data_IF_611575927067
#
_entry.id   IF_611575927067
#
_cell.length_a   1.000
_cell.length_b   1.000
_cell.length_c   1.000
_cell.angle_alpha   90.00
_cell.angle_beta   90.00
_cell.angle_gamma   90.00
#
_symmetry.space_group_name_H-M   'P 1'
#
loop_
_entity.id
_entity.type
_entity.pdbx_description
1 polymer ?
#
# COMPACT_ATOMS: atom_id res chain seq x y z
N UNK A 1 -61.02 73.41 -6.11
CA UNK A 1 -60.37 73.41 -7.75
C UNK A 1 -60.13 71.77 -8.12
N UNK A 2 -60.86 70.67 -8.52
CA UNK A 2 -60.63 69.09 -8.90
C UNK A 2 -59.61 69.42 -10.27
N UNK A 3 -58.95 68.69 -10.18
CA UNK A 3 -57.61 68.64 -11.71
C UNK A 3 -57.66 67.38 -11.50
N UNK A 4 -58.17 67.27 -13.18
CA UNK A 4 -58.08 66.07 -13.62
C UNK A 4 -57.16 66.09 -14.52
N UNK A 5 -56.24 65.05 -13.98
CA UNK A 5 -54.78 64.52 -15.00
C UNK A 5 -54.80 63.09 -15.16
N UNK A 6 -55.72 63.27 -16.88
CA UNK A 6 -54.73 62.62 -17.99
C UNK A 6 -53.89 62.29 -17.85
N UNK A 7 -52.69 60.77 -17.99
CA UNK A 7 -51.73 60.47 -18.30
C UNK A 7 -51.57 58.90 -19.07
N UNK A 8 -50.73 59.39 -19.85
CA UNK A 8 -50.89 58.61 -21.41
C UNK A 8 -50.30 56.72 -20.60
N UNK A 9 -50.82 56.26 -21.83
CA UNK A 9 -50.13 54.41 -21.56
C UNK A 9 -48.95 54.20 -22.19
N UNK A 10 -47.78 54.61 -21.68
CA UNK A 10 -46.50 54.22 -22.74
C UNK A 10 -46.41 52.76 -22.71
N UNK A 11 -46.90 51.83 -23.93
CA UNK A 11 -46.68 50.41 -23.81
C UNK A 11 -45.13 50.08 -23.92
N UNK A 12 -44.18 49.86 -22.58
CA UNK A 12 -43.24 49.13 -22.31
C UNK A 12 -43.11 47.60 -22.35
N UNK A 13 -42.62 47.18 -23.66
CA UNK A 13 -42.76 45.68 -23.74
C UNK A 13 -41.81 45.21 -22.80
N UNK A 14 -41.15 45.34 -21.20
CA UNK A 14 -40.48 44.76 -20.82
C UNK A 14 -40.57 43.19 -20.76
N UNK A 15 -39.58 43.03 -21.40
CA UNK A 15 -38.97 41.01 -21.09
C UNK A 15 -39.02 41.04 -19.66
N UNK A 16 -40.07 40.30 -18.79
CA UNK A 16 -39.38 39.87 -17.81
C UNK A 16 -39.33 38.75 -17.79
N UNK A 17 -38.38 38.22 -17.18
CA UNK A 17 -37.96 36.77 -17.07
C UNK A 17 -38.87 36.33 -15.68
N UNK A 18 -40.43 36.04 -15.91
CA UNK A 18 -40.84 35.20 -14.69
C UNK A 18 -39.66 34.19 -15.06
N UNK A 19 -39.07 34.14 -13.53
CA UNK A 19 -39.03 32.83 -13.11
C UNK A 19 -40.12 32.24 -12.66
N UNK A 20 -40.21 30.83 -13.29
CA UNK A 20 -41.27 30.53 -12.57
C UNK A 20 -41.30 30.37 -11.64
N UNK A 21 -42.06 30.46 -10.35
CA UNK A 21 -41.96 29.87 -9.07
C UNK A 21 -42.13 28.46 -9.00
N UNK A 22 -41.10 28.30 -9.19
CA UNK A 22 -40.96 26.11 -9.10
C UNK A 22 -42.93 26.18 -7.96
N UNK A 23 -43.31 25.78 -8.68
CA UNK A 23 -44.84 24.80 -8.25
C UNK A 23 -43.76 23.66 -7.42
N UNK A 24 -43.95 23.30 -6.53
CA UNK A 24 -43.82 21.93 -5.43
C UNK A 24 -44.82 20.81 -6.36
N UNK A 25 -44.21 20.53 -7.09
CA UNK A 25 -44.48 19.40 -7.73
C UNK A 25 -43.84 18.43 -6.83
N UNK A 26 -44.90 18.10 -5.82
CA UNK A 26 -44.89 16.87 -5.27
C UNK A 26 -45.40 15.43 -6.23
N UNK A 27 -44.20 15.72 -7.05
CA UNK A 27 -43.79 14.04 -7.68
C UNK A 27 -43.59 13.34 -6.62
N UNK A 28 -44.45 12.31 -6.24
CA UNK A 28 -43.92 11.08 -5.18
C UNK A 28 -42.55 11.10 -5.03
N UNK A 29 -41.79 11.75 -3.84
CA UNK A 29 -40.10 11.37 -4.03
C UNK A 29 -40.57 9.67 -3.36
N UNK A 30 -40.31 8.68 -4.19
CA UNK A 30 -39.48 8.23 -3.71
C UNK A 30 -38.23 8.41 -3.83
N UNK A 31 -37.48 9.15 -2.51
CA UNK A 31 -36.33 9.26 -2.20
C UNK A 31 -35.17 8.03 -2.46
N UNK A 32 -34.94 7.40 -3.88
CA UNK A 32 -34.29 5.96 -4.20
C UNK A 32 -32.53 6.44 -4.49
N UNK A 33 -32.21 6.09 -2.75
CA UNK A 33 -30.45 6.54 -3.00
C UNK A 33 -30.12 5.27 -3.81
N UNK A 34 -28.60 6.12 -4.42
CA UNK A 34 -27.59 5.45 -5.26
C UNK A 34 -26.72 4.94 -4.48
N UNK A 35 -25.59 3.90 -4.20
CA UNK A 35 -24.60 3.61 -4.16
C UNK A 35 -23.96 3.28 -5.61
N UNK A 36 -22.20 4.39 -5.74
CA UNK A 36 -21.56 4.31 -6.45
C UNK A 36 -20.65 3.44 -5.96
N UNK A 37 -20.12 2.56 -6.49
CA UNK A 37 -18.78 1.61 -6.23
C UNK A 37 -17.91 1.57 -7.04
N UNK A 38 -16.46 2.54 -6.71
CA UNK A 38 -15.54 2.30 -7.84
C UNK A 38 -14.37 1.42 -7.22
N UNK A 39 -14.04 0.80 -8.46
CA UNK A 39 -13.02 -0.41 -8.06
C UNK A 39 -11.74 0.50 -8.67
N UNK A 40 -10.33 -0.11 -8.18
CA UNK A 40 -9.18 0.60 -8.59
C UNK A 40 -8.49 -0.52 -8.81
N UNK A 41 -8.81 -1.50 -9.98
CA UNK A 41 -7.59 -2.64 -10.29
C UNK A 41 -6.05 -2.04 -10.01
N UNK A 42 -5.24 -2.47 -9.72
CA UNK A 42 -3.97 -2.50 -9.75
C UNK A 42 -2.62 -3.84 -9.98
N UNK A 43 -3.30 -3.53 -11.51
CA UNK A 43 -2.09 -5.35 -11.75
C UNK A 43 -2.97 -6.43 -10.90
N UNK A 44 -4.48 -6.42 -11.04
CA UNK A 44 -5.71 -7.35 -10.27
C UNK A 44 -5.48 -8.62 -11.41
N UNK A 45 -5.11 -10.00 -11.12
CA UNK A 45 -4.57 -11.33 -11.89
C UNK A 45 -5.73 -12.45 -11.16
N UNK A 46 -7.02 -12.50 -11.87
CA UNK A 46 -7.98 -13.08 -11.74
C UNK A 46 -7.71 -14.55 -11.69
N UNK A 47 -9.09 -15.60 -11.06
CA UNK A 47 -8.26 -17.01 -10.91
C UNK A 47 -9.06 -17.50 -12.12
N UNK A 48 -8.39 -18.34 -13.04
CA UNK A 48 -8.26 -19.10 -13.52
C UNK A 48 -9.74 -19.60 -14.14
N UNK A 49 -10.63 -19.72 -13.40
CA UNK A 49 -11.98 -19.81 -13.47
C UNK A 49 -13.25 -18.85 -13.24
N UNK A 50 -12.64 -17.66 -13.07
CA UNK A 50 -13.31 -16.38 -12.88
C UNK A 50 -13.84 -16.52 -14.51
N UNK A 51 -15.44 -15.80 -14.59
CA UNK A 51 -16.17 -15.64 -15.57
C UNK A 51 -16.21 -14.11 -15.78
N UNK A 52 -16.63 -13.61 -14.39
CA UNK A 52 -17.28 -12.36 -14.34
C UNK A 52 -16.50 -11.76 -12.68
N UNK A 53 -16.37 -10.31 -12.58
CA UNK A 53 -16.58 -9.28 -11.43
C UNK A 53 -17.65 -8.78 -11.34
N UNK A 54 -17.71 -9.27 -9.56
CA UNK A 54 -19.43 -9.00 -9.63
C UNK A 54 -19.59 -8.14 -7.97
N UNK A 55 -20.01 -6.66 -8.15
CA UNK A 55 -20.19 -6.48 -6.70
C UNK A 55 -21.75 -7.17 -6.32
N UNK A 56 -21.61 -7.06 -4.85
CA UNK A 56 -22.94 -7.28 -4.44
C UNK A 56 -23.48 -6.29 -2.91
N UNK A 57 -24.37 -6.60 -2.92
CA UNK A 57 -25.32 -5.56 -1.71
C UNK A 57 -26.06 -6.04 -0.43
N UNK A 58 -25.68 -5.89 0.45
CA UNK A 58 -26.94 -6.43 1.68
C UNK A 58 -26.80 -5.67 2.70
N UNK A 59 -28.00 -5.84 3.20
CA UNK A 59 -28.88 -5.04 3.89
C UNK A 59 -28.94 -5.42 5.63
N UNK A 60 -28.62 -4.49 6.59
CA UNK A 60 -28.76 -4.89 7.59
C UNK A 60 -28.28 -3.72 8.58
N UNK A 61 -28.87 -4.24 10.23
CA UNK A 61 -28.37 -3.16 11.25
C UNK A 61 -26.78 -3.28 11.44
N UNK A 62 -26.30 -4.61 10.99
CA UNK A 62 -24.83 -5.20 11.77
C UNK A 62 -24.93 -6.05 10.68
N UNK A 63 -23.62 -5.87 10.41
CA UNK A 63 -22.71 -6.62 9.58
C UNK A 63 -22.98 -8.12 9.08
N UNK A 64 -23.45 -8.85 10.51
CA UNK A 64 -23.57 -9.91 10.80
C UNK A 64 -24.92 -10.22 11.00
N UNK A 65 -25.97 -9.79 10.60
CA UNK A 65 -27.67 -10.02 10.15
C UNK A 65 -27.64 -9.50 9.02
N UNK A 66 -26.94 -8.83 8.32
CA UNK A 66 -26.50 -8.30 6.92
C UNK A 66 -26.14 -9.97 5.85
N UNK A 67 -25.00 -10.33 6.52
CA UNK A 67 -24.23 -11.49 5.98
C UNK A 67 -25.30 -12.69 5.96
N UNK A 68 -26.05 -13.20 7.18
CA UNK A 68 -26.64 -14.20 7.23
C UNK A 68 -27.83 -14.10 6.30
N UNK A 69 -28.51 -12.68 6.08
CA UNK A 69 -29.34 -12.66 4.84
C UNK A 69 -29.67 -13.02 3.85
N UNK A 70 -27.95 -12.62 3.70
CA UNK A 70 -27.63 -12.85 2.22
C UNK A 70 -27.46 -11.14 1.46
N UNK A 71 -27.32 -11.14 0.01
CA UNK A 71 -27.37 -9.98 -0.60
C UNK A 71 -28.88 -9.90 -1.27
N UNK A 72 -29.32 -8.44 -0.98
CA UNK A 72 -30.44 -8.01 -1.65
C UNK A 72 -31.10 -8.33 -2.82
N UNK A 73 -30.16 -8.30 -3.67
CA UNK A 73 -30.22 -9.29 -5.11
C UNK A 73 -28.79 -9.89 -5.34
N UNK A 74 -29.51 -11.26 -5.31
CA UNK A 74 -28.71 -12.01 -6.05
C UNK A 74 -27.79 -12.00 -7.15
N UNK A 75 -28.48 -11.47 -8.28
CA UNK A 75 -27.32 -11.22 -9.58
C UNK A 75 -26.54 -10.00 -9.64
N UNK A 76 -26.42 -9.00 -8.73
CA UNK A 76 -25.54 -8.20 -8.60
C UNK A 76 -25.57 -7.33 -9.16
N UNK A 77 -24.16 -6.81 -9.35
CA UNK A 77 -24.16 -5.49 -10.78
C UNK A 77 -22.25 -6.12 -11.05
N UNK A 78 -22.13 -5.93 -12.76
CA UNK A 78 -21.04 -6.75 -13.30
C UNK A 78 -20.40 -5.65 -13.44
N UNK A 79 -19.09 -6.23 -13.14
CA UNK A 79 -17.80 -4.69 -13.75
C UNK A 79 -17.93 -5.21 -15.00
N UNK A 80 -17.36 -4.19 -16.18
CA UNK A 80 -17.22 -4.27 -17.36
C UNK A 80 -15.39 -4.22 -17.67
N UNK A 81 -15.18 -5.58 -17.03
CA UNK A 81 -13.51 -5.74 -16.97
C UNK A 81 -13.17 -7.51 -17.49
N UNK A 82 -11.98 -7.32 -18.07
CA UNK A 82 -11.65 -8.47 -18.60
C UNK A 82 -11.20 -9.46 -17.55
N UNK A 83 -11.48 -10.56 -17.13
CA UNK A 83 -11.14 -11.91 -16.52
C UNK A 83 -10.64 -12.64 -17.30
N UNK A 84 -9.18 -12.95 -18.41
CA UNK A 84 -8.79 -13.65 -18.90
C UNK A 84 -7.21 -12.99 -19.04
N UNK A 85 -6.72 -11.97 -18.31
CA UNK A 85 -6.07 -11.12 -18.57
C UNK A 85 -5.76 -9.99 -17.10
N UNK A 86 -4.78 -9.83 -16.55
CA UNK A 86 -4.51 -8.83 -15.74
C UNK A 86 -4.86 -7.31 -15.74
N UNK A 87 -5.96 -7.29 -15.00
CA UNK A 87 -6.58 -6.04 -15.03
C UNK A 87 -6.02 -5.42 -14.40
N UNK A 88 -5.77 -3.69 -14.73
CA UNK A 88 -5.40 -2.15 -14.63
C UNK A 88 -6.07 -1.29 -15.23
N UNK A 89 -6.83 -0.41 -13.63
CA UNK A 89 -7.51 0.80 -13.76
C UNK A 89 -8.61 0.76 -13.36
N UNK A 90 -9.35 1.69 -13.58
CA UNK A 90 -10.54 2.27 -12.73
C UNK A 90 -12.69 1.47 -13.09
N UNK A 91 -12.65 0.43 -12.51
CA UNK A 91 -14.13 0.58 -13.36
C UNK A 91 -15.33 0.55 -11.45
N UNK A 92 -16.31 0.75 -12.26
CA UNK A 92 -17.22 1.24 -11.16
C UNK A 92 -18.25 0.84 -11.96
N UNK A 93 -19.89 0.69 -10.93
CA UNK A 93 -21.06 -0.08 -11.03
C UNK A 93 -21.78 1.09 -10.28
N UNK A 94 -23.00 1.21 -9.85
CA UNK A 94 -23.97 1.84 -9.31
C UNK A 94 -25.41 1.01 -8.91
N UNK A 95 -25.48 0.95 -7.86
CA UNK A 95 -26.78 0.30 -6.43
C UNK A 95 -27.94 1.17 -7.43
N UNK A 96 -29.33 1.31 -7.87
CA UNK A 96 -29.85 2.20 -7.43
C UNK A 96 -31.01 1.70 -6.51
N UNK A 97 -32.23 2.64 -6.69
CA UNK A 97 -33.89 2.15 -6.07
C UNK A 97 -33.26 2.05 -4.51
N UNK A 98 -32.43 2.37 -3.76
CA UNK A 98 -32.63 2.04 -2.66
C UNK A 98 -32.75 2.30 -1.67
N UNK A 99 -34.00 2.36 -0.90
CA UNK A 99 -34.41 2.20 0.45
C UNK A 99 -33.72 3.15 1.75
N UNK A 100 -34.31 4.17 2.02
CA UNK A 100 -33.50 4.58 3.76
C UNK A 100 -33.09 3.00 4.32
N UNK A 101 -31.34 3.35 4.02
CA UNK A 101 -31.05 1.89 4.98
C UNK A 101 -29.58 2.00 5.38
N UNK A 102 -29.11 0.81 6.30
CA UNK A 102 -27.56 0.53 6.32
C UNK A 102 -27.30 -0.83 5.28
N UNK A 103 -26.23 -0.44 4.74
CA UNK A 103 -25.65 -1.07 3.53
C UNK A 103 -24.38 -1.48 3.46
N UNK A 104 -23.78 -2.31 3.11
CA UNK A 104 -22.90 -3.53 3.21
C UNK A 104 -22.55 -4.06 1.49
N UNK A 105 -20.96 -3.38 0.85
CA UNK A 105 -21.17 -3.55 -0.36
C UNK A 105 -20.06 -4.76 -0.50
N UNK A 106 -19.42 -5.33 -1.21
CA UNK A 106 -18.47 -6.66 -1.81
C UNK A 106 -18.20 -6.98 -3.04
N UNK A 107 -16.99 -7.39 -3.72
CA UNK A 107 -16.68 -7.00 -5.02
C UNK A 107 -16.38 -8.78 -4.86
N UNK A 108 -16.46 -9.76 -5.69
CA UNK A 108 -15.93 -11.20 -6.12
C UNK A 108 -16.03 -11.54 -7.49
N UNK A 109 -14.99 -12.62 -7.24
CA UNK A 109 -15.15 -13.13 -8.81
C UNK A 109 -15.53 -14.44 -8.29
N UNK A 110 -16.39 -14.76 -9.92
CA UNK A 110 -17.93 -15.38 -10.02
C UNK A 110 -18.11 -16.07 -11.02
N UNK A 111 -18.39 -17.72 -11.45
CA UNK A 111 -18.79 -17.79 -12.51
C UNK A 111 -19.89 -17.83 -13.53
N UNK A 112 -20.64 -16.82 -12.61
CA UNK A 112 -21.91 -16.43 -13.13
C UNK A 112 -22.28 -15.02 -12.48
N UNK A 113 -23.54 -14.38 -12.91
CA UNK A 113 -24.22 -13.51 -11.88
C UNK A 113 -24.57 -13.82 -10.61
N UNK A 114 -25.16 -14.72 -10.48
CA UNK A 114 -25.85 -15.14 -9.06
C UNK A 114 -24.26 -15.05 -8.03
N UNK A 115 -24.54 -14.59 -6.87
CA UNK A 115 -23.37 -14.54 -5.79
C UNK A 115 -23.33 -15.70 -5.19
N UNK A 116 -24.11 -16.70 -5.16
CA UNK A 116 -24.23 -18.39 -5.17
C UNK A 116 -22.76 -18.92 -5.83
N UNK A 117 -22.51 -18.16 -6.75
CA UNK A 117 -21.18 -18.84 -7.78
C UNK A 117 -20.10 -17.83 -8.07
N UNK A 118 -20.08 -17.71 -6.21
CA UNK A 118 -18.84 -17.06 -6.34
C UNK A 118 -17.17 -18.21 -6.24
N UNK A 119 -16.41 -17.57 -6.59
CA UNK A 119 -15.22 -18.65 -6.55
C UNK A 119 -13.63 -18.04 -5.72
N UNK A 120 -13.71 -16.51 -5.47
CA UNK A 120 -13.17 -15.29 -4.87
C UNK A 120 -13.84 -14.47 -4.25
N UNK A 121 -13.10 -13.71 -2.91
CA UNK A 121 -13.14 -12.58 -2.81
C UNK A 121 -12.34 -11.49 -3.35
N UNK A 122 -12.58 -10.40 -3.87
CA UNK A 122 -11.92 -9.31 -4.62
C UNK A 122 -11.76 -8.17 -3.14
N UNK A 123 -12.50 -8.05 -2.68
CA UNK A 123 -13.04 -7.75 -1.42
C UNK A 123 -14.10 -6.92 -0.87
N UNK A 124 -14.68 -6.24 0.20
CA UNK A 124 -15.10 -5.99 1.19
C UNK A 124 -14.89 -4.17 1.00
N UNK A 125 -15.62 -3.05 0.86
CA UNK A 125 -15.72 -2.14 1.21
C UNK A 125 -15.29 -1.47 2.42
N UNK A 126 -14.39 -1.09 3.13
CA UNK A 126 -14.00 -0.84 5.04
C UNK A 126 -13.31 0.55 4.52
N UNK A 127 -14.01 1.55 5.22
CA UNK A 127 -13.68 2.68 5.41
C UNK A 127 -12.56 2.67 6.39
N UNK A 128 -12.21 1.90 7.25
CA UNK A 128 -11.42 1.79 8.31
C UNK A 128 -10.48 0.83 8.04
N UNK A 129 -10.19 0.80 7.00
CA UNK A 129 -8.49 -0.24 6.18
C UNK A 129 -7.91 0.68 5.20
N UNK A 130 -6.63 1.32 6.20
CA UNK A 130 -5.66 1.98 5.56
C UNK A 130 -5.78 3.24 3.93
N UNK A 131 -5.10 3.12 3.27
CA UNK A 131 -6.17 4.11 1.69
C UNK A 131 -6.28 3.59 0.75
N UNK A 132 -6.59 2.04 1.04
CA UNK A 132 -6.96 1.62 -0.04
C UNK A 132 -8.65 0.86 0.12
N UNK A 133 -9.03 1.26 1.31
CA UNK A 133 -10.62 1.14 1.66
C UNK A 133 -10.81 -0.49 1.34
N UNK A 134 -10.38 -1.63 1.64
CA UNK A 134 -10.92 -2.72 1.28
C UNK A 134 -10.08 -3.50 1.91
N UNK A 135 -11.11 -4.64 2.79
CA UNK A 135 -10.84 -5.15 3.16
C UNK A 135 -11.27 -7.05 3.11
N UNK A 136 -10.83 -8.38 3.03
CA UNK A 136 -10.58 -9.19 2.37
C UNK A 136 -12.30 -9.94 3.97
N UNK A 137 -12.75 -9.65 4.75
CA UNK A 137 -12.95 -9.92 5.62
C UNK A 137 -14.10 -9.52 6.09
N UNK A 138 -13.84 -8.27 6.44
CA UNK A 138 -14.58 -7.36 6.98
C UNK A 138 -15.39 -5.90 6.24
N UNK A 139 -16.72 -5.51 6.11
CA UNK A 139 -16.77 -4.62 5.81
C UNK A 139 -17.21 -3.15 6.27
N UNK A 140 -17.63 -1.96 6.15
CA UNK A 140 -18.13 -1.28 6.56
C UNK A 140 -19.12 -0.44 6.32
N UNK A 141 -20.32 -0.19 7.21
CA UNK A 141 -21.64 0.91 6.79
C UNK A 141 -21.84 1.37 6.09
N UNK A 142 -22.56 1.76 5.08
CA UNK A 142 -22.89 2.90 4.03
C UNK A 142 -24.36 2.90 4.60
N UNK A 143 -24.72 4.50 4.63
CA UNK A 143 -25.95 4.73 5.13
C UNK A 143 -26.56 5.09 4.26
N UNK A 144 -27.90 4.75 3.69
CA UNK A 144 -28.93 5.68 2.93
C UNK A 144 -29.80 6.40 3.57
N UNK A 145 -29.85 7.83 3.83
CA UNK A 145 -30.97 8.16 4.12
C UNK A 145 -30.98 10.42 3.66
N UNK A 146 -32.29 10.83 4.21
CA UNK A 146 -32.59 11.89 3.30
C UNK A 146 -31.52 12.89 3.59
N UNK A 147 -29.80 12.47 3.81
CA UNK A 147 -29.07 13.43 4.11
C UNK A 147 -27.99 13.08 3.18
N UNK A 148 -27.88 11.68 3.01
CA UNK A 148 -26.81 10.80 2.12
C UNK A 148 -27.58 10.21 1.31
N UNK A 149 -28.53 10.87 -0.31
CA UNK A 149 -29.33 9.76 -0.81
C UNK A 149 -27.80 9.49 -1.99
N UNK A 150 -27.30 10.23 -1.87
CA UNK A 150 -26.02 9.75 -2.87
C UNK A 150 -24.95 9.22 -2.52
N UNK A 151 -24.38 7.85 -2.36
CA UNK A 151 -23.50 7.45 -1.55
C UNK A 151 -22.25 6.97 -2.44
N UNK A 152 -20.75 7.84 -2.69
CA UNK A 152 -19.91 7.50 -3.62
C UNK A 152 -18.74 6.37 -2.90
N UNK A 153 -18.31 5.56 -3.27
CA UNK A 153 -17.17 4.64 -2.27
C UNK A 153 -16.31 4.15 -3.37
N UNK A 154 -15.08 4.09 -3.13
CA UNK A 154 -14.03 3.93 -3.82
C UNK A 154 -13.24 2.54 -2.92
N UNK A 155 -12.63 1.95 -3.57
CA UNK A 155 -11.48 0.63 -3.16
C UNK A 155 -10.77 0.46 -3.90
N UNK A 156 -9.36 0.21 -3.67
CA UNK A 156 -8.60 -0.15 -4.30
C UNK A 156 -8.16 -1.80 -3.86
N UNK A 157 -7.91 -2.28 -5.21
CA UNK A 157 -7.82 -3.89 -5.35
C UNK A 157 -6.55 -4.48 -4.46
N UNK A 158 -6.77 -4.88 -3.46
CA UNK A 158 -5.11 -5.44 -2.81
C UNK A 158 -4.64 -6.24 -3.94
N UNK A 159 -3.50 -6.22 -3.97
CA UNK A 159 -2.18 -7.03 -4.66
C UNK A 159 -2.54 -7.95 -3.56
N UNK A 160 -3.10 -9.54 -4.16
CA UNK A 160 -2.84 -10.12 -3.10
C UNK A 160 -1.56 -10.95 -3.41
N UNK A 161 -0.62 -10.16 -1.95
CA UNK A 161 0.48 -10.73 -1.49
C UNK A 161 0.62 -12.00 -0.81
N UNK A 162 1.24 -13.11 -1.36
CA UNK A 162 1.01 -14.31 -0.73
C UNK A 162 2.63 -14.03 -0.26
N UNK A 163 2.24 -13.83 1.36
CA UNK A 163 3.74 -13.70 2.37
C UNK A 163 4.88 -15.14 1.72
N UNK A 164 5.72 -15.08 2.66
CA UNK A 164 6.91 -16.22 2.27
C UNK A 164 6.40 -17.65 3.00
N UNK A 165 4.98 -17.51 4.01
CA UNK A 165 4.87 -18.78 4.27
C UNK A 165 3.81 -19.32 3.92
N UNK A 166 3.62 -18.74 2.96
CA UNK A 166 2.61 -19.00 1.86
C UNK A 166 0.73 -18.52 2.74
N UNK A 167 1.06 -17.29 3.01
CA UNK A 167 -0.27 -16.89 4.02
C UNK A 167 -0.38 -15.96 3.12
N UNK A 168 -2.02 -15.74 2.50
CA UNK A 168 -2.63 -14.32 2.14
C UNK A 168 -2.46 -13.10 2.53
N UNK A 169 -1.89 -11.91 2.42
CA UNK A 169 -1.49 -11.05 2.62
C UNK A 169 -1.20 -10.96 4.38
N UNK A 170 -0.13 -12.23 4.67
CA UNK A 170 0.77 -12.36 5.56
C UNK A 170 1.88 -11.36 5.81
N UNK A 171 2.53 -11.06 7.36
CA UNK A 171 3.40 -10.10 7.08
C UNK A 171 4.91 -10.73 7.40
N UNK A 172 4.81 -12.45 7.14
CA UNK A 172 6.28 -12.62 6.73
C UNK A 172 6.94 -12.74 5.61
N UNK A 173 8.25 -11.93 5.74
CA UNK A 173 9.49 -11.74 4.99
C UNK A 173 10.25 -13.12 4.51
N UNK A 174 11.09 -13.08 3.67
CA UNK A 174 12.17 -14.47 4.03
C UNK A 174 13.22 -13.49 4.11
N UNK A 175 13.59 -13.55 5.04
CA UNK A 175 14.72 -13.01 5.85
C UNK A 175 16.05 -13.47 4.68
N UNK A 176 17.16 -12.95 5.21
CA UNK A 176 18.44 -13.14 4.25
C UNK A 176 19.17 -14.67 4.77
N UNK A 177 18.64 -15.01 5.44
CA UNK A 177 18.67 -16.46 5.38
C UNK A 177 17.88 -17.49 5.37
N UNK A 178 16.89 -17.52 4.23
CA UNK A 178 15.77 -18.04 3.84
C UNK A 178 14.66 -18.53 5.43
N UNK A 179 14.98 -18.11 5.72
CA UNK A 179 13.96 -18.45 7.29
C UNK A 179 12.28 -17.20 6.96
N UNK A 180 11.50 -17.71 6.99
CA UNK A 180 10.12 -17.17 6.82
C UNK A 180 9.19 -16.80 8.23
N UNK A 181 9.51 -15.53 8.49
CA UNK A 181 8.71 -14.94 9.39
C UNK A 181 8.65 -13.16 9.64
N UNK A 182 8.35 -13.16 10.00
CA UNK A 182 7.96 -11.45 10.71
C UNK A 182 9.24 -10.84 11.67
N UNK A 183 9.78 -11.71 12.29
CA UNK A 183 10.62 -11.09 13.09
C UNK A 183 11.76 -10.26 12.70
N UNK A 184 11.86 -8.81 12.71
CA UNK A 184 12.69 -8.39 12.10
C UNK A 184 14.15 -8.12 12.87
N UNK A 185 13.86 -8.66 14.14
CA UNK A 185 15.31 -8.76 15.10
C UNK A 185 15.86 -10.24 14.84
N UNK A 186 14.86 -10.86 14.22
CA UNK A 186 15.64 -12.25 13.31
C UNK A 186 16.18 -12.12 11.86
N UNK A 187 16.35 -10.86 11.30
CA UNK A 187 16.75 -11.12 10.04
C UNK A 187 17.58 -10.95 9.33
N UNK A 188 18.33 -11.36 9.88
CA UNK A 188 19.78 -12.40 9.24
C UNK A 188 20.53 -10.97 9.56
N UNK A 189 21.54 -10.92 10.91
CA UNK A 189 22.38 -10.37 11.30
C UNK A 189 24.02 -11.27 10.12
N UNK A 190 24.79 -10.46 8.95
CA UNK A 190 25.32 -11.57 7.92
C UNK A 190 26.18 -12.17 8.95
N UNK A 191 25.76 -13.35 8.67
CA UNK A 191 27.05 -14.50 8.99
C UNK A 191 28.16 -14.98 7.79
N UNK A 192 29.42 -14.14 8.10
CA UNK A 192 30.42 -14.70 7.50
C UNK A 192 30.91 -16.03 8.07
N UNK A 193 30.82 -17.08 7.01
CA UNK A 193 31.52 -18.63 7.16
C UNK A 193 32.69 -18.80 6.41
N UNK A 194 33.63 -18.38 6.45
CA UNK A 194 35.02 -18.22 5.83
C UNK A 194 35.66 -17.04 5.60
N UNK A 195 36.14 -16.31 4.35
CA UNK A 195 37.14 -15.45 4.15
C UNK A 195 36.32 -14.05 4.28
N UNK A 196 36.35 -13.32 4.90
CA UNK A 196 35.79 -11.38 4.95
C UNK A 196 37.43 -10.62 3.45
N UNK A 197 36.82 -10.21 2.87
CA UNK A 197 37.29 -9.44 1.79
C UNK A 197 36.82 -8.07 1.98
N UNK A 198 38.33 -7.88 2.69
CA UNK A 198 37.76 -5.66 2.39
C UNK A 198 38.21 -5.34 1.25
N UNK A 199 37.83 -4.23 0.38
CA UNK A 199 38.38 -3.74 -0.90
C UNK A 199 38.19 -2.21 -0.57
N UNK A 200 38.95 -1.26 -0.81
CA UNK A 200 38.67 -0.18 -0.78
C UNK A 200 39.29 0.62 -1.70
N UNK A 201 38.45 1.56 -2.53
CA UNK A 201 39.09 2.47 -3.79
C UNK A 201 39.42 3.91 -3.37
N UNK A 202 40.77 4.05 -3.20
CA UNK A 202 41.06 5.51 -2.83
C UNK A 202 41.44 6.34 -4.16
N UNK A 203 40.44 7.34 -3.83
CA UNK A 203 40.20 8.41 -5.11
C UNK A 203 41.03 9.89 -4.83
N UNK A 204 42.17 10.26 -4.98
CA UNK A 204 42.79 11.65 -4.55
C UNK A 204 42.54 11.55 -3.04
N UNK A 205 42.64 10.76 -2.65
CA UNK A 205 42.84 10.40 -0.81
C UNK A 205 44.17 11.22 -0.21
N UNK A 206 44.17 11.67 0.88
CA UNK A 206 44.87 12.63 1.53
C UNK A 206 45.30 11.98 2.73
N UNK A 207 46.49 11.23 3.40
CA UNK A 207 46.45 10.88 4.41
C UNK A 207 46.62 11.89 5.40
N UNK A 208 46.45 11.34 6.55
CA UNK A 208 46.95 12.28 7.79
C UNK A 208 48.07 12.52 7.66
N UNK A 209 48.95 13.12 8.47
CA UNK A 209 50.56 13.62 8.34
C UNK A 209 51.09 12.56 8.95
N UNK A 210 50.48 12.17 10.41
CA UNK A 210 50.87 11.16 11.37
C UNK A 210 50.42 10.09 11.08
N UNK A 211 49.77 9.76 10.02
CA UNK A 211 49.77 8.34 9.77
C UNK A 211 51.10 7.53 9.16
N UNK A 212 51.81 6.66 9.27
CA UNK A 212 52.72 5.37 9.05
C UNK A 212 51.93 4.49 8.18
N UNK A 213 50.88 3.71 8.43
CA UNK A 213 49.88 2.68 7.58
C UNK A 213 48.82 2.69 7.64
N UNK A 214 48.06 2.23 6.63
CA UNK A 214 46.97 1.74 6.69
C UNK A 214 46.59 0.24 7.60
N UNK A 215 45.86 -0.01 7.89
CA UNK A 215 45.64 -1.46 8.87
C UNK A 215 44.22 -1.43 8.30
N UNK A 216 44.05 -2.77 8.33
CA UNK A 216 42.61 -3.52 8.00
C UNK A 216 41.96 -3.75 9.50
N UNK A 217 41.09 -4.18 10.21
CA UNK A 217 40.50 -4.91 11.26
C UNK A 217 39.61 -5.35 10.87
N UNK A 218 39.17 -6.25 11.62
CA UNK A 218 38.17 -7.13 12.16
C UNK A 218 37.75 -7.47 13.67
N UNK A 219 36.60 -7.27 13.74
CA UNK A 219 36.16 -7.69 15.32
C UNK A 219 34.97 -8.53 15.35
N UNK A 220 34.77 -9.36 16.48
CA UNK A 220 33.63 -9.77 16.70
C UNK A 220 32.81 -9.71 17.69
N UNK A 221 31.17 -9.30 17.69
CA UNK A 221 30.46 -9.54 18.60
C UNK A 221 28.84 -9.30 17.95
N UNK A 222 27.91 -8.35 18.90
CA UNK A 222 26.36 -8.84 18.61
C UNK A 222 26.29 -7.06 18.29
N UNK A 223 26.98 -6.47 18.57
CA UNK A 223 27.54 -5.00 18.25
C UNK A 223 28.49 -4.68 17.93
N UNK A 224 28.56 -3.02 17.07
CA UNK A 224 29.69 -2.19 16.88
C UNK A 224 30.35 -2.31 18.78
N UNK A 225 29.53 -1.58 19.70
CA UNK A 225 29.76 -1.08 21.08
C UNK A 225 30.26 -2.72 22.02
N UNK A 226 30.07 -3.68 21.09
CA UNK A 226 30.26 -4.85 21.88
C UNK A 226 31.70 -5.27 21.69
N UNK A 227 31.99 -5.10 20.45
CA UNK A 227 32.83 -5.41 18.88
C UNK A 227 34.19 -4.92 19.45
N UNK A 228 34.10 -3.69 19.80
CA UNK A 228 35.28 -3.04 19.81
C UNK A 228 35.37 -2.78 21.21
N UNK A 229 34.51 -3.10 22.46
CA UNK A 229 35.68 -3.33 23.54
C UNK A 229 35.87 -4.89 24.20
N UNK A 230 35.52 -5.89 23.09
CA UNK A 230 36.22 -7.05 22.77
C UNK A 230 37.62 -7.02 22.14
N UNK A 231 37.82 -5.83 21.35
CA UNK A 231 39.31 -5.53 20.53
C UNK A 231 39.40 -6.35 19.60
N UNK A 232 40.12 -6.26 18.82
CA UNK A 232 40.17 -6.71 17.36
C UNK A 232 40.92 -7.81 16.93
N UNK A 233 40.24 -9.47 16.51
CA UNK A 233 40.66 -10.51 16.50
C UNK A 233 41.61 -10.55 15.15
N UNK A 234 41.70 -9.72 13.78
CA UNK A 234 42.60 -9.92 13.14
C UNK A 234 42.53 -8.71 12.80
N UNK A 235 44.18 -8.19 12.11
CA UNK A 235 44.52 -7.39 11.58
C UNK A 235 45.39 -7.71 10.19
N UNK A 236 45.27 -6.65 9.53
CA UNK A 236 46.23 -6.88 8.22
C UNK A 236 46.85 -5.58 7.80
N UNK A 237 48.22 -5.56 7.13
CA UNK A 237 48.53 -4.20 6.78
C UNK A 237 47.47 -3.99 5.52
N UNK A 238 46.99 -2.70 5.15
CA UNK A 238 46.38 -2.42 3.68
C UNK A 238 47.53 -1.80 3.12
N UNK A 239 47.57 -2.76 1.68
CA UNK A 239 48.64 -2.49 0.64
C UNK A 239 49.11 -1.17 0.58
N UNK A 240 48.50 -0.34 1.07
CA UNK A 240 49.37 1.91 0.77
C UNK A 240 50.03 1.71 2.17
N UNK A 241 51.18 2.30 1.80
CA UNK A 241 51.62 3.56 2.60
C UNK A 241 51.07 5.02 2.54
N UNK A 242 50.87 5.95 3.91
CA UNK A 242 51.09 6.87 3.58
C UNK A 242 52.57 7.62 3.45
N UNK A 243 52.76 7.60 2.61
CA UNK A 243 54.01 8.19 2.10
C UNK A 243 53.35 9.90 1.09
N UNK A 244 53.71 10.76 2.36
CA UNK A 244 53.50 12.38 1.97
C UNK A 244 52.78 12.00 0.20
N UNK A 245 51.99 12.56 0.14
CA UNK A 245 50.92 12.41 -1.18
C UNK A 245 49.52 11.56 -1.36
N UNK A 246 49.03 12.04 -2.29
CA UNK A 246 47.80 11.32 -2.89
C UNK A 246 47.78 9.69 -2.80
N UNK A 247 47.41 9.50 -2.39
CA UNK A 247 46.54 7.80 -2.35
C UNK A 247 45.39 7.39 -3.43
N UNK A 248 45.79 6.62 -4.94
CA UNK A 248 44.93 6.45 -5.59
C UNK A 248 45.12 5.06 -5.97
N UNK A 249 44.02 4.40 -6.18
CA UNK A 249 43.82 2.86 -6.72
C UNK A 249 42.87 2.22 -5.91
N UNK A 250 42.71 0.60 -6.30
CA UNK A 250 41.71 -0.02 -5.41
C UNK A 250 42.71 -0.87 -4.63
N UNK A 251 42.47 -1.81 -3.40
CA UNK A 251 42.94 -2.59 -2.33
C UNK A 251 42.64 -2.82 -2.06
N UNK A 252 42.89 -4.25 -1.78
CA UNK A 252 41.97 -5.12 -0.59
C UNK A 252 42.96 -5.96 -0.12
N UNK A 253 42.23 -6.71 1.52
CA UNK A 253 42.90 -7.55 2.10
C UNK A 253 41.82 -8.30 2.39
N UNK A 254 42.12 -9.92 2.92
CA UNK A 254 41.34 -11.25 2.74
C UNK A 254 41.90 -11.75 4.58
N UNK A 255 40.44 -11.51 5.34
CA UNK A 255 40.70 -12.23 6.61
C UNK A 255 40.18 -13.21 6.00
N UNK A 256 40.83 -14.95 6.88
CA UNK A 256 40.46 -16.12 6.50
C UNK A 256 40.55 -16.89 7.81
N UNK A 257 40.02 -17.69 8.11
CA UNK A 257 39.78 -18.72 8.70
C UNK A 257 38.98 -17.87 10.41
N UNK A 258 38.08 -16.89 10.12
CA UNK A 258 37.16 -16.93 11.03
C UNK A 258 36.02 -17.72 11.05
N UNK A 259 35.76 -17.83 11.97
CA UNK A 259 34.57 -19.40 12.70
C UNK A 259 33.35 -18.37 12.41
N UNK A 260 32.08 -19.44 12.54
CA UNK A 260 31.14 -18.68 12.47
C UNK A 260 30.89 -17.62 13.28
N UNK A 261 30.47 -16.25 13.01
CA UNK A 261 29.96 -14.97 13.90
C UNK A 261 29.68 -13.85 13.28
N UNK A 262 29.30 -13.20 13.52
CA UNK A 262 29.16 -11.53 13.26
C UNK A 262 30.52 -10.91 13.52
N UNK A 263 30.58 -10.22 11.95
CA UNK A 263 31.90 -9.53 12.12
C UNK A 263 31.82 -7.95 11.74
N UNK A 264 32.75 -7.45 12.52
CA UNK A 264 32.45 -5.63 12.07
C UNK A 264 34.25 -5.56 11.20
N UNK A 265 34.16 -4.92 10.51
CA UNK A 265 35.46 -4.22 10.02
C UNK A 265 35.95 -2.93 8.82
N UNK A 266 37.12 -2.50 8.72
CA UNK A 266 37.46 -1.25 8.79
C UNK A 266 38.73 -1.29 8.37
N UNK A 267 39.40 0.01 7.59
CA UNK A 267 40.57 0.05 7.03
C UNK A 267 41.03 1.42 7.92
N UNK A 268 42.02 1.64 8.55
CA UNK A 268 42.19 2.77 9.39
C UNK A 268 43.34 3.43 8.73
N UNK A 269 43.77 4.87 9.39
CA UNK A 269 44.93 4.96 9.65
C UNK A 269 45.86 4.96 10.58
N UNK A 270 46.79 4.13 11.03
CA UNK A 270 47.44 4.53 12.12
C UNK A 270 49.29 4.57 12.25
N UNK A 271 49.68 4.78 13.33
CA UNK A 271 50.79 4.94 13.58
C UNK A 271 51.25 3.38 14.38
N UNK A 272 50.85 2.56 14.41
CA UNK A 272 50.71 1.16 14.65
C UNK A 272 49.94 0.10 14.10
N UNK A 273 50.38 -0.86 14.91
CA UNK A 273 49.58 -2.59 14.38
C UNK A 273 48.50 -2.41 14.64
N UNK A 274 47.97 -2.72 15.81
CA UNK A 274 47.22 -2.59 16.59
C UNK A 274 46.13 -0.99 16.51
N UNK A 275 44.61 -1.78 16.59
CA UNK A 275 43.81 -0.83 16.85
C UNK A 275 43.41 -0.04 18.00
N UNK A 276 44.26 0.59 18.71
CA UNK A 276 44.18 1.33 20.31
C UNK A 276 43.00 2.98 20.49
#
# INVERSE_FOLDING_TARGET
>A
MKQTSIILISLAAGLLFTACPHQDLQEGETGEGHIELLVIFNNYEPQETTAMIMAYLWEGATWAEAEDAGPIDPTGQMFMVSTVETITGESGVTFSDLPEGTYWCGVFETVGMNYDTRVDTVGYYNAGVDTTFNSMLEPSALVIDKANEDVDVSMETLVLFIDCAGVENGSSTLDLCGTCDDDSDNDCVPLVSGDVNLEVEFINWEPDPNAIMYMAYVWVGGSWSEALAAGEIQNQMFGVFPGGGTANGTFDVTFTNLSEGTYFSGVFETIGMTHA
#
